data_IF_282852441552
#
_entry.id   IF_282852441552
#
_cell.length_a   1.000
_cell.length_b   1.000
_cell.length_c   1.000
_cell.angle_alpha   90.00
_cell.angle_beta   90.00
_cell.angle_gamma   90.00
#
_symmetry.space_group_name_H-M   'P 1'
#
loop_
_entity.id
_entity.type
_entity.pdbx_description
1 polymer ?
#
# COMPACT_ATOMS: atom_id res chain seq x y z
N UNK A 1 8.14 -18.57 -13.60
CA UNK A 1 9.02 -17.52 -13.09
C UNK A 1 8.31 -17.88 -11.91
N UNK A 2 9.24 -17.69 -10.93
CA UNK A 2 8.79 -17.68 -9.13
C UNK A 2 8.91 -15.93 -9.02
N UNK A 3 7.82 -15.89 -8.29
CA UNK A 3 7.62 -14.40 -7.71
C UNK A 3 7.84 -14.60 -6.36
N UNK A 4 8.78 -13.63 -5.50
CA UNK A 4 8.94 -13.52 -3.99
C UNK A 4 7.64 -13.21 -3.39
N UNK A 5 7.38 -13.70 -2.36
CA UNK A 5 6.04 -13.44 -1.41
C UNK A 5 5.26 -12.19 -1.55
N UNK A 6 4.30 -11.84 -1.56
CA UNK A 6 3.80 -10.21 -2.02
C UNK A 6 4.04 -9.51 -0.91
N UNK A 7 4.29 -9.64 0.30
CA UNK A 7 4.60 -8.64 1.42
C UNK A 7 6.35 -8.37 1.34
N UNK A 8 6.82 -9.17 0.63
CA UNK A 8 8.09 -8.34 0.11
C UNK A 8 8.43 -8.07 -0.87
N UNK A 9 7.73 -7.97 -1.74
CA UNK A 9 7.42 -7.35 -3.07
C UNK A 9 7.05 -5.68 -2.93
N UNK A 10 6.28 -5.82 -1.90
CA UNK A 10 5.41 -4.25 -1.60
C UNK A 10 6.40 -3.85 -0.51
N UNK A 11 6.88 -4.05 0.40
CA UNK A 11 7.84 -3.69 1.42
C UNK A 11 9.33 -2.98 0.90
N UNK A 12 9.86 -4.31 -0.66
CA UNK A 12 10.82 -2.96 -1.27
C UNK A 12 10.52 -2.24 -1.82
N UNK A 13 9.40 -1.95 -2.75
CA UNK A 13 8.91 -0.82 -3.51
C UNK A 13 8.48 0.26 -2.15
N UNK A 14 8.13 -0.08 -0.87
CA UNK A 14 7.78 1.03 -0.45
C UNK A 14 9.26 1.49 0.37
N UNK A 15 10.37 0.92 0.22
CA UNK A 15 11.77 1.08 0.58
C UNK A 15 12.34 1.89 -0.39
N UNK A 16 12.18 1.65 -1.69
CA UNK A 16 12.37 2.22 -2.58
C UNK A 16 11.68 3.90 -2.80
N UNK A 17 10.64 3.65 -2.32
CA UNK A 17 9.70 5.14 -2.06
C UNK A 17 9.98 5.94 -1.02
N UNK A 18 10.64 5.25 0.32
CA UNK A 18 11.16 5.98 1.47
C UNK A 18 12.71 6.39 1.45
N UNK A 19 13.26 5.74 0.70
CA UNK A 19 14.61 6.34 0.10
C UNK A 19 14.35 7.36 -0.47
N UNK A 20 13.63 7.82 -1.61
CA UNK A 20 13.35 8.34 -2.36
C UNK A 20 12.39 9.63 -1.99
N UNK A 21 12.68 9.64 -0.73
CA UNK A 21 11.81 10.44 0.04
C UNK A 21 10.47 11.12 0.12
N UNK A 22 9.82 9.77 -0.38
CA UNK A 22 8.30 9.64 -0.60
C UNK A 22 7.68 9.37 1.06
N UNK A 23 7.24 10.70 1.56
CA UNK A 23 6.42 10.52 3.28
C UNK A 23 5.84 9.77 3.74
N UNK A 24 4.84 8.90 2.78
CA UNK A 24 4.29 8.14 2.90
C UNK A 24 4.30 6.79 2.71
N UNK A 25 5.68 6.71 2.40
CA UNK A 25 6.17 5.28 2.46
C UNK A 25 7.25 4.99 3.66
N UNK A 26 8.12 6.51 4.09
CA UNK A 26 8.56 6.60 5.33
C UNK A 26 7.90 6.41 6.68
N UNK A 27 6.44 7.10 6.50
CA UNK A 27 5.26 6.07 7.74
C UNK A 27 5.15 4.76 8.12
N UNK A 28 5.92 3.54 6.96
CA UNK A 28 5.09 2.41 7.44
C UNK A 28 5.93 1.57 8.04
N UNK A 29 5.89 1.32 9.23
CA UNK A 29 6.56 0.41 9.97
C UNK A 29 6.61 -1.25 9.63
N UNK A 30 5.83 -1.64 8.98
CA UNK A 30 5.42 -2.80 9.21
C UNK A 30 4.65 -3.08 7.93
N UNK A 31 5.05 -4.45 7.14
CA UNK A 31 4.05 -5.05 6.17
C UNK A 31 4.16 -6.33 5.85
N UNK A 32 2.85 -6.82 5.84
CA UNK A 32 2.48 -8.36 6.51
C UNK A 32 1.26 -9.11 5.59
N UNK A 33 1.41 -10.57 5.21
CA UNK A 33 0.36 -11.08 4.50
C UNK A 33 0.32 -12.14 5.21
N UNK A 34 -0.99 -12.25 5.31
CA UNK A 34 -2.10 -13.73 5.58
C UNK A 34 -2.82 -13.73 5.02
N UNK A 35 -3.55 -14.98 4.47
CA UNK A 35 -4.87 -15.41 4.42
C UNK A 35 -5.48 -14.53 2.84
N UNK A 36 -4.68 -14.05 2.19
CA UNK A 36 -4.77 -13.21 0.96
C UNK A 36 -5.01 -11.26 1.63
N UNK A 37 -5.00 -10.85 2.45
CA UNK A 37 -4.88 -9.61 3.04
C UNK A 37 -3.18 -9.30 3.31
N UNK A 38 -2.92 -8.56 2.67
CA UNK A 38 -1.65 -7.72 2.43
C UNK A 38 -2.03 -6.66 3.74
N UNK A 39 -1.41 -6.50 5.09
CA UNK A 39 -1.31 -5.14 5.66
C UNK A 39 -0.44 -4.39 5.76
N UNK A 40 -0.62 -3.05 5.51
CA UNK A 40 0.31 -2.27 5.58
C UNK A 40 0.41 -0.93 6.88
N UNK A 41 1.15 -1.74 7.98
CA UNK A 41 1.34 -0.44 9.30
C UNK A 41 1.86 0.31 9.13
N UNK A 42 1.35 1.66 9.61
CA UNK A 42 1.32 2.90 9.65
C UNK A 42 1.90 3.70 10.92
N UNK A 43 2.67 4.37 11.10
CA UNK A 43 2.84 5.16 11.97
C UNK A 43 3.54 6.75 12.00
N UNK A 44 2.79 7.40 11.34
CA UNK A 44 2.79 9.13 11.24
C UNK A 44 3.89 10.01 12.02
N UNK A 45 3.40 9.49 13.43
CA UNK A 45 3.59 10.25 14.37
C UNK A 45 5.01 10.10 15.03
N UNK A 46 5.73 9.09 14.31
CA UNK A 46 6.98 8.40 14.60
C UNK A 46 7.83 9.47 13.70
N UNK A 47 7.52 9.58 13.12
CA UNK A 47 8.34 10.42 11.46
C UNK A 47 7.97 11.92 11.28
N UNK A 48 6.92 12.34 11.31
CA UNK A 48 6.11 13.58 10.95
C UNK A 48 4.82 13.88 11.68
N UNK A 49 5.05 15.91 12.64
CA UNK A 49 3.90 15.65 13.00
C UNK A 49 2.42 15.25 12.40
N UNK A 50 1.75 15.64 13.33
CA UNK A 50 0.46 15.39 13.03
C UNK A 50 -0.15 16.23 11.68
N UNK A 51 -0.15 17.46 12.30
CA UNK A 51 -0.73 18.38 11.59
C UNK A 51 -0.23 18.52 9.90
N UNK A 52 1.26 18.09 9.78
CA UNK A 52 1.28 18.13 8.57
C UNK A 52 0.79 17.10 7.69
N UNK A 53 1.46 16.07 8.62
CA UNK A 53 0.79 14.61 7.81
C UNK A 53 -0.49 14.52 7.40
N UNK A 54 -1.43 15.18 8.43
CA UNK A 54 -2.93 15.49 7.78
C UNK A 54 -3.31 16.10 6.51
N UNK A 55 -3.01 17.33 6.57
CA UNK A 55 -2.07 18.44 5.44
C UNK A 55 -1.54 17.18 4.47
N UNK A 56 -0.60 17.01 4.38
CA UNK A 56 -0.41 15.93 3.42
C UNK A 56 -1.43 15.43 2.36
N UNK A 57 -2.11 14.61 3.61
CA UNK A 57 -3.45 13.57 2.80
C UNK A 57 -4.13 13.91 2.92
N UNK A 58 -4.81 15.38 3.27
CA UNK A 58 -6.54 15.87 2.80
C UNK A 58 -6.21 16.73 1.57
N UNK A 59 -4.96 17.03 0.51
CA UNK A 59 -4.87 17.66 -0.14
C UNK A 59 -4.38 16.42 -1.72
N UNK A 60 -3.99 15.51 -1.61
CA UNK A 60 -3.81 14.44 -2.56
C UNK A 60 -4.86 13.71 -3.47
N UNK A 61 -5.12 13.84 -4.45
CA UNK A 61 -6.15 13.23 -5.04
C UNK A 61 -6.57 11.85 -4.89
N UNK A 62 -5.45 11.00 -4.68
CA UNK A 62 -5.45 9.70 -4.47
C UNK A 62 -5.88 9.45 -2.55
N UNK A 63 -6.14 8.33 -2.40
CA UNK A 63 -6.83 7.62 -0.61
C UNK A 63 -4.87 7.14 -0.32
N UNK A 64 -4.79 6.77 1.15
CA UNK A 64 -3.66 6.18 1.63
C UNK A 64 -3.98 4.81 0.88
N UNK A 65 -5.05 3.83 0.75
CA UNK A 65 -4.95 2.82 0.27
C UNK A 65 -4.81 2.82 -0.92
N UNK A 66 -5.25 3.79 -2.15
CA UNK A 66 -5.09 4.06 -3.82
C UNK A 66 -3.36 3.88 -3.36
N UNK A 67 -2.37 4.59 -2.98
CA UNK A 67 -0.82 4.87 -2.51
C UNK A 67 -0.80 2.95 -2.14
N UNK A 68 -0.82 2.88 -1.56
CA UNK A 68 -0.31 1.48 -0.59
C UNK A 68 -0.89 0.61 -1.84
N UNK A 69 -1.52 0.64 -2.65
CA UNK A 69 -2.10 -0.63 -3.60
C UNK A 69 -1.45 -0.63 -5.01
N UNK A 70 -0.56 0.63 -5.34
CA UNK A 70 0.20 1.30 -6.55
C UNK A 70 0.62 -0.28 -6.93
N UNK A 71 0.92 -0.89 -6.52
CA UNK A 71 1.73 -2.30 -7.29
C UNK A 71 1.10 -3.44 -7.47
N UNK A 72 -0.15 -3.33 -6.78
CA UNK A 72 -1.46 -4.10 -7.54
C UNK A 72 -2.10 -3.38 -8.91
N UNK A 73 -1.93 -2.06 -9.09
CA UNK A 73 -2.50 -1.12 -10.00
C UNK A 73 -1.81 -1.51 -11.37
N UNK A 74 -0.71 -2.13 -11.56
CA UNK A 74 0.14 -2.31 -12.86
C UNK A 74 -0.81 -3.46 -13.55
N UNK A 75 0.08 -2.85 -14.83
CA UNK A 75 -0.51 -4.71 -16.01
C UNK A 75 0.60 -5.62 -16.40
N UNK A 76 1.92 -5.08 -15.34
CA UNK A 76 2.94 -6.11 -15.52
C UNK A 76 2.75 -7.58 -14.93
N UNK A 77 3.89 -8.76 -14.86
CA UNK A 77 3.39 -9.97 -14.39
C UNK A 77 3.81 -9.86 -13.10
N UNK A 78 4.23 -9.09 -12.22
CA UNK A 78 4.23 -9.12 -11.34
C UNK A 78 2.99 -8.54 -10.48
N UNK A 79 2.35 -7.63 -11.27
CA UNK A 79 0.98 -7.02 -10.25
C UNK A 79 -0.14 -7.88 -10.62
N UNK A 80 0.05 -8.62 -11.87
CA UNK A 80 -1.12 -10.13 -11.70
C UNK A 80 -0.80 -11.02 -10.24
N UNK A 81 0.12 -11.94 -10.65
CA UNK A 81 0.52 -12.07 -9.71
C UNK A 81 0.16 -11.70 -8.19
N UNK A 82 0.12 -10.18 -8.10
CA UNK A 82 0.30 -9.91 -6.40
C UNK A 82 -1.24 -9.99 -6.22
N UNK A 83 -2.07 -9.70 -7.71
CA UNK A 83 -3.46 -9.56 -7.68
C UNK A 83 -4.25 -11.00 -7.45
N UNK A 84 -3.63 -12.37 -7.88
CA UNK A 84 -3.78 -13.64 -7.92
C UNK A 84 -3.85 -13.86 -5.78
N UNK A 85 -2.58 -13.72 -5.42
CA UNK A 85 -2.64 -13.79 -4.13
C UNK A 85 -3.27 -13.04 -3.12
N UNK A 86 -3.51 -11.57 -2.93
CA UNK A 86 -3.97 -10.69 -2.40
C UNK A 86 -4.94 -9.94 -2.89
N UNK A 87 -5.71 -10.68 -2.56
CA UNK A 87 -7.39 -9.96 -2.30
C UNK A 87 -7.99 -8.86 -1.29
N UNK A 88 -7.26 -8.57 -0.68
CA UNK A 88 -7.75 -7.18 0.22
C UNK A 88 -6.14 -6.92 0.74
N UNK A 89 -6.02 -5.10 0.47
CA UNK A 89 -4.89 -4.26 1.08
C UNK A 89 -5.76 -3.47 2.28
N UNK A 90 -4.57 -3.87 3.42
CA UNK A 90 -5.61 -2.93 4.60
C UNK A 90 -4.25 -1.81 4.99
N UNK A 91 -4.78 -0.72 5.24
CA UNK A 91 -4.30 0.40 5.77
C UNK A 91 -4.14 0.30 7.24
N UNK A 92 -3.34 -0.02 8.24
CA UNK A 92 -3.29 -0.05 9.45
C UNK A 92 -2.52 0.99 10.63
N UNK A 93 -3.32 1.26 11.39
CA UNK A 93 -2.20 1.84 12.65
C UNK A 93 -1.81 1.16 13.29
N UNK A 94 -0.61 1.80 14.28
CA UNK A 94 0.59 0.34 14.77
C UNK A 94 -0.29 -0.67 16.11
N UNK A 95 -1.79 -0.06 16.66
CA UNK A 95 -2.23 -0.50 17.43
C UNK A 95 -3.52 -1.00 16.90
N UNK A 96 -3.20 -1.33 15.91
CA UNK A 96 -3.85 -2.40 14.78
C UNK A 96 -5.43 -1.78 14.19
N UNK A 97 -5.91 -0.12 14.18
CA UNK A 97 -7.19 0.12 14.18
C UNK A 97 -6.54 0.21 12.15
N UNK A 98 -7.67 -0.46 11.61
CA UNK A 98 -7.86 -0.46 10.14
C UNK A 98 -8.49 1.35 9.82
N UNK A 99 -7.28 2.19 9.44
CA UNK A 99 -7.80 3.24 8.60
C UNK A 99 -8.51 3.11 7.05
N UNK A 100 -8.37 2.09 6.22
CA UNK A 100 -8.87 1.94 4.93
C UNK A 100 -8.61 0.68 4.65
N UNK A 101 -9.47 0.28 3.86
CA UNK A 101 -9.52 -1.67 3.03
C UNK A 101 -9.47 -0.99 1.76
N UNK A 102 -8.72 -1.84 0.51
CA UNK A 102 -8.65 -2.08 -0.55
C UNK A 102 -9.12 -3.45 -1.16
N UNK A 103 -10.51 -3.11 -2.15
CA UNK A 103 -10.43 -4.52 -2.99
C UNK A 103 -9.62 -4.63 -3.65
N UNK A 104 -8.61 -5.68 -4.13
CA UNK A 104 -7.57 -5.41 -5.17
C UNK A 104 -8.32 -5.71 -6.76
N UNK A 105 -9.24 -6.03 -6.70
CA UNK A 105 -9.79 -6.21 -7.82
C UNK A 105 -10.66 -5.25 -8.34
N UNK A 106 -11.19 -4.69 -7.42
CA UNK A 106 -12.43 -3.20 -7.50
C UNK A 106 -11.14 -2.39 -7.87
N UNK A 107 -9.77 -2.27 -7.42
CA UNK A 107 -8.62 -1.07 -6.97
C UNK A 107 -8.16 -1.47 -8.64
N UNK A 108 -8.05 -2.78 -9.34
CA UNK A 108 -7.45 -2.81 -10.87
C UNK A 108 -8.18 -2.29 -11.52
N UNK A 109 -9.72 -2.52 -11.78
CA UNK A 109 -10.72 -2.12 -12.76
C UNK A 109 -10.91 -0.07 -12.87
N UNK A 110 -10.42 -0.08 -11.52
CA UNK A 110 -10.38 1.79 -10.99
C UNK A 110 -9.36 2.15 -11.79
N UNK A 111 -7.95 1.54 -12.07
CA UNK A 111 -6.65 1.89 -12.58
C UNK A 111 -6.63 1.25 -13.88
N UNK A 112 -7.48 0.39 -14.64
CA UNK A 112 -7.46 -0.09 -15.70
C UNK A 112 -8.86 -0.15 -15.93
N UNK A 113 -9.46 0.49 -16.15
CA UNK A 113 -11.18 0.48 -16.54
C UNK A 113 -11.39 -0.35 -18.13
N UNK A 114 -9.99 -0.26 -19.54
CA UNK A 114 -10.22 -1.20 -20.47
C UNK A 114 -9.64 -1.95 -20.38
N UNK A 115 -9.67 -3.26 -19.11
CA UNK A 115 -9.20 -4.36 -19.02
C UNK A 115 -10.13 -5.10 -18.48
#
# INVERSE_FOLDING_TARGET
MSFPAPYTIVRDWLNERAEAGVVRAKVVTGVAYSDGVLTVTIEPEKFVDLNAWNSLNEGYSDSLGDFYATELGWTNKQSVYLREMVTELRVVTADGSVLETVDTAAYQRKKNPQF
#
